data_IF_157039056261
#
_entry.id   IF_157039056261
#
_cell.length_a   1.000
_cell.length_b   1.000
_cell.length_c   1.000
_cell.angle_alpha   90.00
_cell.angle_beta   90.00
_cell.angle_gamma   90.00
#
_symmetry.space_group_name_H-M   'P 1'
#
loop_
_entity.id
_entity.type
_entity.pdbx_description
1 polymer ?
2 non-polymer ?
3 water ?
#
# COMPACT_ATOMS: atom_id res chain seq x y z
N UNK A 1 2.78 10.22 18.57
CA UNK A 1 3.31 10.36 17.21
C UNK A 1 3.32 9.03 16.46
N UNK A 2 2.66 9.02 15.30
CA UNK A 2 2.66 7.87 14.40
C UNK A 2 3.56 8.22 13.23
N UNK A 3 4.54 7.37 12.97
CA UNK A 3 5.43 7.54 11.83
C UNK A 3 4.95 6.66 10.70
N UNK A 4 4.80 7.27 9.53
CA UNK A 4 4.42 6.56 8.31
C UNK A 4 5.52 6.80 7.28
N UNK A 5 6.14 5.71 6.81
CA UNK A 5 7.21 5.81 5.85
C UNK A 5 6.79 5.15 4.56
N UNK A 6 6.85 5.91 3.46
CA UNK A 6 6.45 5.37 2.15
C UNK A 6 7.68 4.69 1.56
N UNK A 7 7.68 3.35 1.59
CA UNK A 7 8.80 2.61 1.04
C UNK A 7 8.68 2.55 -0.47
N UNK A 8 7.46 2.35 -0.94
CA UNK A 8 7.21 2.30 -2.37
C UNK A 8 5.89 2.98 -2.64
N UNK A 9 5.81 3.67 -3.77
CA UNK A 9 4.65 4.49 -4.07
C UNK A 9 4.01 4.17 -5.41
N UNK A 10 4.58 3.24 -6.18
CA UNK A 10 4.01 2.88 -7.48
C UNK A 10 3.03 1.72 -7.42
N UNK A 11 2.21 1.61 -8.46
CA UNK A 11 1.35 0.46 -8.67
C UNK A 11 2.19 -0.75 -9.10
N UNK A 12 1.53 -1.87 -9.36
CA UNK A 12 2.24 -3.05 -9.80
C UNK A 12 3.10 -2.74 -11.02
N UNK A 13 4.33 -3.26 -11.03
CA UNK A 13 5.25 -3.00 -12.12
C UNK A 13 6.23 -1.90 -11.80
N UNK A 14 5.87 -1.02 -10.87
CA UNK A 14 6.76 0.04 -10.49
C UNK A 14 6.88 1.10 -11.60
N UNK A 15 7.80 2.02 -11.41
CA UNK A 15 8.03 3.07 -12.41
C UNK A 15 9.50 3.39 -12.52
N UNK A 16 10.11 3.23 -13.72
CA UNK A 16 9.56 2.67 -14.95
C UNK A 16 9.27 1.17 -14.80
N UNK A 17 8.34 0.66 -15.59
CA UNK A 17 8.03 -0.75 -15.56
C UNK A 17 8.94 -1.46 -16.57
N UNK A 18 9.44 -2.63 -16.17
CA UNK A 18 10.52 -3.31 -16.88
C UNK A 18 10.29 -3.53 -18.38
N UNK A 19 9.03 -3.79 -18.76
CA UNK A 19 8.75 -4.08 -20.18
C UNK A 19 7.94 -2.98 -20.86
N UNK A 20 7.91 -1.81 -20.24
CA UNK A 20 7.02 -0.73 -20.72
C UNK A 20 7.77 0.43 -21.36
N UNK A 21 7.27 0.86 -22.53
CA UNK A 21 7.84 2.02 -23.22
C UNK A 21 6.79 3.07 -23.50
N UNK A 22 5.87 3.22 -22.55
CA UNK A 22 4.83 4.26 -22.67
C UNK A 22 5.49 5.62 -22.55
N UNK A 23 4.74 6.68 -22.81
CA UNK A 23 5.28 8.03 -22.77
C UNK A 23 6.13 8.30 -21.52
N UNK A 24 5.63 7.86 -20.36
CA UNK A 24 6.31 8.08 -19.09
C UNK A 24 7.58 7.24 -18.91
N UNK A 25 7.47 5.94 -19.18
CA UNK A 25 8.59 5.04 -18.97
C UNK A 25 9.72 5.37 -19.97
N UNK A 26 9.37 5.59 -21.23
CA UNK A 26 10.41 5.88 -22.22
C UNK A 26 11.01 7.26 -21.95
N UNK A 27 10.16 8.20 -21.58
CA UNK A 27 10.58 9.55 -21.24
C UNK A 27 11.54 9.54 -20.05
N UNK A 28 11.27 8.69 -19.08
CA UNK A 28 12.18 8.57 -17.95
C UNK A 28 13.55 8.03 -18.41
N UNK A 29 13.53 6.92 -19.15
CA UNK A 29 14.78 6.32 -19.59
C UNK A 29 15.57 7.26 -20.50
N UNK A 30 14.86 8.09 -21.29
CA UNK A 30 15.49 9.05 -22.22
C UNK A 30 16.13 10.27 -21.55
N UNK A 31 15.77 10.52 -20.30
CA UNK A 31 16.22 11.74 -19.64
C UNK A 31 15.42 12.95 -20.07
N UNK A 32 14.40 12.75 -20.90
CA UNK A 32 13.60 13.87 -21.40
C UNK A 32 12.39 14.20 -20.52
N UNK A 33 12.16 13.41 -19.48
CA UNK A 33 11.00 13.59 -18.63
C UNK A 33 11.36 13.79 -17.16
N UNK A 34 10.84 14.87 -16.56
CA UNK A 34 11.09 15.14 -15.15
C UNK A 34 10.19 14.30 -14.28
N UNK A 35 10.69 13.12 -13.92
CA UNK A 35 9.98 12.21 -13.03
C UNK A 35 10.97 11.46 -12.16
N UNK A 36 10.48 10.94 -11.05
CA UNK A 36 11.29 10.12 -10.15
C UNK A 36 10.86 8.66 -10.15
N UNK A 37 11.83 7.76 -10.28
CA UNK A 37 11.55 6.32 -10.25
C UNK A 37 10.85 5.94 -8.95
N UNK A 38 10.01 4.91 -9.04
CA UNK A 38 9.27 4.45 -7.86
C UNK A 38 9.20 2.96 -7.81
N UNK A 39 9.40 2.41 -6.60
CA UNK A 39 9.21 0.98 -6.38
C UNK A 39 7.76 0.68 -6.02
N UNK A 40 7.45 -0.61 -5.93
CA UNK A 40 6.05 -1.02 -5.75
C UNK A 40 5.52 -0.74 -4.35
N UNK A 41 4.24 -0.35 -4.30
CA UNK A 41 3.53 0.09 -3.10
C UNK A 41 3.84 -0.67 -1.80
N UNK A 42 4.27 0.06 -0.76
CA UNK A 42 4.50 -0.54 0.54
C UNK A 42 4.76 0.60 1.52
N UNK A 43 4.19 0.50 2.73
CA UNK A 43 4.51 1.49 3.74
C UNK A 43 4.97 0.80 5.01
N UNK A 44 5.65 1.55 5.86
CA UNK A 44 6.03 1.04 7.17
C UNK A 44 5.47 1.98 8.24
N UNK A 45 4.98 1.41 9.32
CA UNK A 45 4.35 2.16 10.40
C UNK A 45 5.09 1.99 11.72
N UNK A 46 5.13 3.03 12.54
CA UNK A 46 5.75 2.90 13.84
C UNK A 46 5.13 3.85 14.84
N UNK A 47 5.13 3.46 16.12
CA UNK A 47 4.73 4.42 17.16
C UNK A 47 5.92 5.00 17.91
N UNK A 48 7.14 4.57 17.57
CA UNK A 48 8.31 5.04 18.33
C UNK A 48 9.56 5.28 17.47
N UNK A 49 9.50 4.94 16.20
CA UNK A 49 10.62 5.15 15.27
C UNK A 49 11.68 4.06 15.28
N UNK A 50 11.46 3.04 16.10
CA UNK A 50 12.43 1.96 16.27
C UNK A 50 11.86 0.61 15.88
N UNK A 51 10.60 0.37 16.25
CA UNK A 51 9.91 -0.88 15.90
C UNK A 51 8.93 -0.59 14.78
N UNK A 52 9.04 -1.32 13.66
CA UNK A 52 8.24 -1.02 12.47
C UNK A 52 7.35 -2.17 12.04
N UNK A 53 6.19 -1.79 11.51
CA UNK A 53 5.24 -2.75 10.95
C UNK A 53 5.19 -2.50 9.46
N UNK A 54 5.49 -3.53 8.67
CA UNK A 54 5.50 -3.42 7.25
C UNK A 54 4.10 -3.72 6.71
N UNK A 55 3.53 -2.86 5.91
CA UNK A 55 2.26 -3.13 5.29
C UNK A 55 2.49 -3.46 3.82
N UNK A 56 2.28 -4.73 3.53
CA UNK A 56 2.58 -5.35 2.25
C UNK A 56 4.09 -5.50 2.02
N UNK A 57 4.50 -6.63 1.49
CA UNK A 57 5.91 -6.97 1.31
C UNK A 57 6.15 -7.03 -0.18
N UNK A 58 6.67 -5.95 -0.74
CA UNK A 58 6.71 -5.83 -2.20
C UNK A 58 7.91 -6.59 -2.80
N UNK A 59 7.89 -6.84 -4.12
CA UNK A 59 9.03 -7.50 -4.75
C UNK A 59 10.28 -6.64 -4.71
N UNK A 60 10.12 -5.34 -4.44
CA UNK A 60 11.24 -4.41 -4.35
C UNK A 60 11.78 -4.26 -2.93
N UNK A 61 11.42 -5.20 -2.06
CA UNK A 61 11.65 -5.03 -0.63
C UNK A 61 13.14 -4.81 -0.27
N UNK A 62 14.06 -5.47 -0.97
CA UNK A 62 15.47 -5.35 -0.61
C UNK A 62 15.93 -3.88 -0.76
N UNK A 63 15.63 -3.29 -1.91
CA UNK A 63 16.03 -1.90 -2.16
C UNK A 63 15.27 -0.95 -1.23
N UNK A 64 14.03 -1.30 -0.93
CA UNK A 64 13.22 -0.44 -0.06
C UNK A 64 13.80 -0.38 1.35
N UNK A 65 14.16 -1.55 1.89
CA UNK A 65 14.69 -1.57 3.26
C UNK A 65 16.03 -0.84 3.29
N UNK A 66 16.83 -1.04 2.25
CA UNK A 66 18.16 -0.47 2.24
C UNK A 66 18.12 1.05 2.26
N UNK A 67 17.08 1.61 1.64
CA UNK A 67 16.95 3.07 1.49
C UNK A 67 16.43 3.77 2.73
N UNK A 68 15.94 3.00 3.71
CA UNK A 68 15.38 3.59 4.93
C UNK A 68 16.15 3.10 6.16
N UNK A 69 17.02 3.96 6.71
CA UNK A 69 18.00 3.54 7.72
C UNK A 69 17.40 2.84 8.95
N UNK A 70 16.21 3.28 9.45
CA UNK A 70 15.71 2.57 10.64
C UNK A 70 15.39 1.09 10.39
N UNK A 71 15.37 0.68 9.13
CA UNK A 71 15.17 -0.73 8.85
C UNK A 71 16.39 -1.57 9.24
N UNK A 72 17.54 -0.93 9.46
CA UNK A 72 18.73 -1.62 9.98
C UNK A 72 19.31 -0.91 11.20
N UNK A 73 18.74 -1.18 12.39
CA UNK A 73 19.16 -0.53 13.64
C UNK A 73 20.55 -0.97 14.08
N UNK A 74 21.03 -2.07 13.53
CA UNK A 74 22.37 -2.58 13.79
C UNK A 74 22.64 -2.82 15.29
N UNK A 75 21.68 -3.42 15.96
CA UNK A 75 21.80 -3.69 17.41
C UNK A 75 22.50 -5.01 17.67
N UNK A 76 22.65 -5.81 16.61
CA UNK A 76 23.31 -7.11 16.69
C UNK A 76 23.84 -7.49 15.31
N UNK A 77 24.65 -8.54 15.23
CA UNK A 77 25.22 -8.99 13.96
C UNK A 77 24.11 -9.32 12.97
N UNK A 78 23.00 -9.86 13.48
CA UNK A 78 21.79 -10.05 12.66
C UNK A 78 20.63 -9.28 13.29
N UNK A 79 20.08 -8.35 12.52
CA UNK A 79 19.05 -7.45 13.05
C UNK A 79 18.20 -6.88 11.93
N UNK A 80 17.02 -6.41 12.30
CA UNK A 80 16.13 -5.71 11.36
C UNK A 80 15.18 -4.86 12.16
N UNK A 81 14.68 -3.80 11.52
CA UNK A 81 13.68 -2.92 12.13
C UNK A 81 12.27 -3.43 11.91
N UNK A 82 12.12 -4.49 11.11
CA UNK A 82 10.78 -5.07 10.86
C UNK A 82 10.35 -5.96 12.01
N UNK A 83 9.28 -5.58 12.71
CA UNK A 83 8.79 -6.38 13.83
C UNK A 83 7.54 -7.20 13.52
N UNK A 84 6.87 -6.85 12.41
CA UNK A 84 5.66 -7.53 11.96
C UNK A 84 5.36 -7.10 10.54
N UNK A 85 4.59 -7.93 9.83
CA UNK A 85 4.13 -7.62 8.49
C UNK A 85 2.62 -7.82 8.47
N UNK A 86 1.92 -6.84 7.92
CA UNK A 86 0.48 -6.91 7.70
C UNK A 86 0.22 -7.02 6.20
N UNK A 87 -0.54 -8.03 5.79
CA UNK A 87 -0.95 -8.16 4.39
C UNK A 87 -2.39 -7.75 4.20
N UNK A 88 -2.64 -6.93 3.17
CA UNK A 88 -4.00 -6.42 2.89
C UNK A 88 -4.74 -7.29 1.87
N UNK A 89 -3.97 -8.14 1.21
CA UNK A 89 -4.53 -9.05 0.19
C UNK A 89 -3.44 -10.04 -0.14
N UNK A 90 -3.73 -10.94 -1.08
CA UNK A 90 -2.76 -12.01 -1.40
C UNK A 90 -2.09 -11.83 -2.75
N UNK A 91 -2.17 -10.63 -3.30
CA UNK A 91 -1.59 -10.40 -4.64
C UNK A 91 -0.08 -10.58 -4.62
N UNK A 92 0.46 -11.05 -5.74
CA UNK A 92 1.89 -11.27 -5.87
C UNK A 92 2.69 -10.01 -5.51
N UNK A 93 2.23 -8.86 -5.95
CA UNK A 93 2.99 -7.64 -5.70
C UNK A 93 2.98 -7.20 -4.25
N UNK A 94 2.16 -7.83 -3.44
CA UNK A 94 2.04 -7.44 -2.03
C UNK A 94 2.62 -8.47 -1.09
N UNK A 95 3.01 -9.62 -1.66
CA UNK A 95 3.43 -10.73 -0.81
C UNK A 95 4.82 -11.30 -1.15
N UNK A 96 5.25 -11.11 -2.39
CA UNK A 96 6.47 -11.74 -2.88
C UNK A 96 7.69 -11.39 -2.03
N UNK A 97 7.70 -10.17 -1.50
CA UNK A 97 8.81 -9.71 -0.69
C UNK A 97 9.11 -10.60 0.50
N UNK A 98 8.10 -11.35 0.95
CA UNK A 98 8.32 -12.24 2.10
C UNK A 98 9.42 -13.26 1.80
N UNK A 99 9.52 -13.68 0.54
CA UNK A 99 10.55 -14.65 0.16
C UNK A 99 11.93 -14.07 0.45
N UNK A 100 12.06 -12.75 0.31
CA UNK A 100 13.38 -12.14 0.49
C UNK A 100 13.70 -11.89 1.96
N UNK A 101 12.74 -12.19 2.84
CA UNK A 101 12.97 -12.06 4.29
C UNK A 101 13.22 -13.40 4.97
N UNK A 102 13.35 -14.45 4.19
CA UNK A 102 13.37 -15.75 4.86
C UNK A 102 14.59 -16.01 5.74
N UNK A 103 15.68 -15.31 5.49
CA UNK A 103 16.86 -15.41 6.33
C UNK A 103 16.60 -14.83 7.73
N UNK A 104 15.48 -14.18 7.96
CA UNK A 104 15.19 -13.54 9.24
C UNK A 104 14.02 -14.16 9.97
N UNK A 105 13.56 -15.33 9.53
CA UNK A 105 12.44 -15.99 10.21
C UNK A 105 12.85 -16.34 11.64
N UNK A 106 11.87 -16.36 12.57
CA UNK A 106 10.43 -16.21 12.35
C UNK A 106 9.96 -14.76 12.19
N UNK A 107 8.91 -14.59 11.39
CA UNK A 107 8.22 -13.32 11.26
C UNK A 107 6.77 -13.41 11.67
N UNK A 108 6.28 -12.42 12.41
CA UNK A 108 4.84 -12.37 12.68
C UNK A 108 4.12 -11.77 11.47
N UNK A 109 3.18 -12.52 10.89
CA UNK A 109 2.48 -12.04 9.71
C UNK A 109 1.00 -12.00 9.98
N UNK A 110 0.40 -10.84 9.81
CA UNK A 110 -1.04 -10.66 10.03
C UNK A 110 -1.78 -10.66 8.72
N UNK A 111 -2.76 -11.56 8.58
CA UNK A 111 -3.59 -11.53 7.37
C UNK A 111 -4.88 -12.27 7.65
N UNK A 112 -5.84 -12.08 6.76
CA UNK A 112 -7.16 -12.70 6.97
C UNK A 112 -7.08 -14.20 6.70
N UNK A 113 -8.13 -14.91 7.09
CA UNK A 113 -8.23 -16.31 6.77
C UNK A 113 -8.19 -16.55 5.26
N UNK A 114 -8.86 -15.70 4.49
CA UNK A 114 -8.88 -15.88 3.03
C UNK A 114 -7.50 -15.71 2.41
N UNK A 115 -6.74 -14.75 2.91
CA UNK A 115 -5.41 -14.53 2.36
C UNK A 115 -4.49 -15.67 2.81
N UNK A 116 -4.65 -16.11 4.06
CA UNK A 116 -3.85 -17.23 4.54
C UNK A 116 -4.16 -18.49 3.71
N UNK A 117 -5.43 -18.67 3.34
CA UNK A 117 -5.76 -19.80 2.45
C UNK A 117 -5.00 -19.69 1.12
N UNK A 118 -5.02 -18.51 0.52
CA UNK A 118 -4.28 -18.36 -0.74
C UNK A 118 -2.78 -18.63 -0.53
N UNK A 119 -2.25 -18.18 0.60
CA UNK A 119 -0.80 -18.26 0.82
C UNK A 119 -0.36 -19.58 1.46
N UNK A 120 -1.29 -20.54 1.45
CA UNK A 120 -1.00 -21.90 1.83
C UNK A 120 -1.37 -22.88 0.73
N UNK A 121 -1.79 -22.35 -0.38
CA UNK A 121 -2.22 -23.15 -1.49
C UNK A 121 -1.76 -22.75 -2.90
N UNK A 122 -2.29 -21.68 -3.42
CA UNK A 122 -1.95 -21.27 -4.77
C UNK A 122 -0.58 -20.61 -4.81
N UNK A 123 -0.27 -19.82 -3.78
CA UNK A 123 1.06 -19.21 -3.65
C UNK A 123 1.55 -19.55 -2.24
N UNK A 124 2.11 -20.76 -2.06
CA UNK A 124 2.19 -21.34 -0.71
C UNK A 124 3.39 -20.84 0.08
N UNK A 125 3.45 -19.53 0.25
CA UNK A 125 4.55 -18.88 0.99
C UNK A 125 4.69 -19.41 2.42
N UNK A 126 3.56 -19.61 3.11
CA UNK A 126 3.63 -20.13 4.46
C UNK A 126 4.26 -21.53 4.47
N UNK A 127 3.88 -22.36 3.52
CA UNK A 127 4.42 -23.72 3.49
C UNK A 127 5.90 -23.69 3.12
N UNK A 128 6.26 -22.87 2.15
CA UNK A 128 7.65 -22.80 1.72
C UNK A 128 8.52 -22.33 2.85
N UNK A 129 8.13 -21.23 3.45
CA UNK A 129 9.02 -20.58 4.40
C UNK A 129 9.06 -21.31 5.74
N UNK A 130 8.16 -22.26 5.94
CA UNK A 130 8.16 -22.97 7.21
C UNK A 130 9.49 -23.73 7.41
N UNK A 131 10.20 -23.98 6.32
CA UNK A 131 11.48 -24.68 6.39
C UNK A 131 12.66 -23.76 6.75
N UNK A 132 12.40 -22.47 6.84
CA UNK A 132 13.39 -21.51 7.34
C UNK A 132 13.05 -21.12 8.78
N UNK A 133 13.70 -21.79 9.72
CA UNK A 133 13.57 -21.52 11.15
C UNK A 133 12.18 -21.12 11.62
N UNK A 134 11.20 -21.99 11.39
CA UNK A 134 9.84 -21.74 11.85
C UNK A 134 9.00 -20.90 10.92
N UNK A 135 9.64 -20.18 9.99
CA UNK A 135 8.89 -19.51 8.94
C UNK A 135 8.03 -18.35 9.39
N UNK A 136 6.83 -18.24 8.79
CA UNK A 136 5.93 -17.14 9.07
C UNK A 136 4.93 -17.58 10.10
N UNK A 137 4.74 -16.77 11.14
CA UNK A 137 3.81 -17.13 12.19
C UNK A 137 2.53 -16.36 11.98
N UNK A 138 1.48 -17.07 11.60
CA UNK A 138 0.21 -16.46 11.22
C UNK A 138 -0.57 -15.90 12.40
N UNK A 139 -0.93 -14.62 12.28
CA UNK A 139 -1.86 -13.95 13.17
C UNK A 139 -3.10 -13.59 12.37
N UNK A 140 -4.25 -14.15 12.75
CA UNK A 140 -5.45 -13.95 11.97
C UNK A 140 -6.03 -12.55 12.12
N UNK A 141 -6.24 -11.89 11.00
CA UNK A 141 -7.06 -10.67 11.02
C UNK A 141 -8.53 -11.10 10.92
N UNK A 142 -9.30 -10.80 11.96
CA UNK A 142 -10.75 -11.05 11.92
C UNK A 142 -11.46 -10.00 11.08
N UNK A 143 -12.66 -10.34 10.60
CA UNK A 143 -13.41 -9.51 9.67
C UNK A 143 -14.29 -8.51 10.39
N UNK A 144 -14.21 -8.48 11.72
CA UNK A 144 -14.70 -7.32 12.46
C UNK A 144 -13.75 -7.02 13.60
N UNK A 145 -13.88 -5.84 14.21
CA UNK A 145 -13.03 -5.49 15.32
C UNK A 145 -11.64 -5.00 14.95
N UNK A 146 -10.79 -4.85 15.97
CA UNK A 146 -9.45 -4.29 15.77
C UNK A 146 -8.36 -5.24 16.27
N UNK A 147 -7.11 -4.91 15.97
CA UNK A 147 -6.00 -5.65 16.54
C UNK A 147 -4.85 -4.72 16.87
N UNK A 148 -4.01 -5.18 17.80
CA UNK A 148 -2.82 -4.47 18.19
C UNK A 148 -1.62 -5.39 18.10
N UNK A 149 -0.58 -4.94 17.40
CA UNK A 149 0.68 -5.68 17.31
C UNK A 149 1.57 -5.30 18.48
N UNK A 150 2.03 -6.29 19.25
CA UNK A 150 2.77 -6.05 20.50
C UNK A 150 3.94 -5.08 20.40
N UNK A 151 4.68 -5.14 19.29
CA UNK A 151 5.87 -4.32 19.13
C UNK A 151 5.57 -2.83 19.03
N UNK A 152 4.35 -2.49 18.60
CA UNK A 152 3.92 -1.09 18.55
C UNK A 152 2.61 -0.97 19.29
N UNK A 153 2.67 -1.00 20.63
CA UNK A 153 1.44 -1.19 21.43
C UNK A 153 0.47 -0.01 21.35
N UNK A 154 0.93 1.12 20.82
CA UNK A 154 0.07 2.30 20.72
C UNK A 154 -0.63 2.45 19.37
N UNK A 155 -0.41 1.49 18.45
CA UNK A 155 -1.12 1.53 17.18
C UNK A 155 -2.27 0.54 17.19
N UNK A 156 -3.48 1.04 17.00
CA UNK A 156 -4.67 0.20 16.95
C UNK A 156 -5.12 0.10 15.49
N UNK A 157 -5.11 -1.12 14.96
CA UNK A 157 -5.50 -1.40 13.58
C UNK A 157 -6.96 -1.78 13.49
N UNK A 158 -7.74 -1.09 12.67
CA UNK A 158 -9.12 -1.53 12.38
C UNK A 158 -9.31 -1.65 10.88
N UNK A 159 -9.24 -2.89 10.36
CA UNK A 159 -9.44 -3.10 8.93
C UNK A 159 -10.87 -2.80 8.51
N UNK A 160 -11.07 -2.48 7.24
CA UNK A 160 -12.41 -2.31 6.68
C UNK A 160 -12.48 -3.09 5.39
N UNK A 161 -13.64 -3.67 5.09
CA UNK A 161 -13.72 -4.53 3.91
C UNK A 161 -13.75 -3.75 2.60
N UNK A 162 -13.09 -4.30 1.59
CA UNK A 162 -13.18 -3.79 0.22
C UNK A 162 -13.77 -4.85 -0.66
N UNK A 163 -14.25 -4.49 -1.85
CA UNK A 163 -14.78 -5.48 -2.78
C UNK A 163 -13.78 -6.60 -3.04
N UNK A 164 -14.25 -7.83 -2.94
CA UNK A 164 -13.40 -8.99 -3.02
C UNK A 164 -12.96 -9.26 -4.45
N UNK A 165 -11.66 -9.43 -4.62
CA UNK A 165 -11.09 -9.69 -5.93
C UNK A 165 -9.81 -10.49 -5.78
N UNK A 166 -9.96 -11.76 -5.45
CA UNK A 166 -8.83 -12.69 -5.34
C UNK A 166 -7.98 -12.66 -6.60
N UNK A 167 -6.66 -12.83 -6.42
CA UNK A 167 -5.69 -12.82 -7.54
C UNK A 167 -5.89 -13.97 -8.52
N UNK A 168 -5.33 -13.84 -9.71
CA UNK A 168 -5.56 -14.82 -10.74
C UNK A 168 -5.12 -16.21 -10.38
N UNK A 169 -4.14 -16.35 -9.52
CA UNK A 169 -3.69 -17.66 -9.18
C UNK A 169 -4.57 -18.31 -8.15
N UNK A 170 -5.49 -17.58 -7.57
CA UNK A 170 -6.21 -18.07 -6.38
C UNK A 170 -7.21 -19.13 -6.70
N UNK A 171 -7.24 -20.22 -5.91
CA UNK A 171 -8.22 -21.29 -6.04
C UNK A 171 -9.64 -20.77 -6.01
N UNK A 172 -9.85 -19.54 -5.52
CA UNK A 172 -11.17 -18.96 -5.54
C UNK A 172 -11.24 -17.58 -6.23
N UNK A 173 -10.48 -17.37 -7.32
CA UNK A 173 -10.62 -16.12 -8.09
C UNK A 173 -12.02 -15.98 -8.72
N UNK A 174 -12.62 -17.10 -9.08
CA UNK A 174 -13.94 -17.06 -9.69
C UNK A 174 -15.02 -17.11 -8.61
N UNK A 175 -14.60 -17.15 -7.35
CA UNK A 175 -15.52 -17.27 -6.22
C UNK A 175 -15.07 -16.37 -5.06
N UNK A 176 -15.20 -15.06 -5.23
CA UNK A 176 -14.69 -14.09 -4.24
C UNK A 176 -15.35 -14.20 -2.87
N UNK A 177 -14.58 -13.95 -1.82
CA UNK A 177 -15.06 -14.08 -0.45
C UNK A 177 -14.70 -12.87 0.36
N UNK A 178 -15.52 -12.54 1.36
CA UNK A 178 -15.14 -11.48 2.31
C UNK A 178 -13.81 -11.84 2.95
N UNK A 179 -12.93 -10.85 3.10
CA UNK A 179 -11.60 -11.08 3.62
C UNK A 179 -10.53 -11.17 2.55
N UNK A 180 -10.94 -11.27 1.28
CA UNK A 180 -9.94 -11.23 0.18
C UNK A 180 -9.18 -9.91 0.18
N UNK A 181 -9.89 -8.81 0.48
CA UNK A 181 -9.31 -7.48 0.34
C UNK A 181 -9.74 -6.58 1.46
N UNK A 182 -8.79 -5.84 2.02
CA UNK A 182 -9.18 -4.86 2.99
C UNK A 182 -8.32 -3.61 2.94
N UNK A 183 -8.86 -2.56 3.57
CA UNK A 183 -8.10 -1.35 3.82
C UNK A 183 -7.91 -1.25 5.31
N UNK A 184 -7.13 -0.26 5.75
CA UNK A 184 -6.77 -0.11 7.15
C UNK A 184 -7.07 1.27 7.67
N UNK A 185 -7.71 1.32 8.83
CA UNK A 185 -7.62 2.50 9.70
C UNK A 185 -6.59 2.18 10.78
N UNK A 186 -5.70 3.14 11.06
CA UNK A 186 -4.69 2.94 12.10
C UNK A 186 -4.76 4.13 13.03
N UNK A 187 -4.94 3.86 14.31
CA UNK A 187 -5.01 4.95 15.28
C UNK A 187 -3.85 4.92 16.27
N UNK A 188 -3.25 6.09 16.53
CA UNK A 188 -2.30 6.24 17.62
C UNK A 188 -3.15 6.45 18.85
N UNK A 189 -3.21 5.47 19.74
CA UNK A 189 -4.17 5.60 20.85
C UNK A 189 -3.70 6.56 21.92
N UNK A 190 -2.48 7.07 21.78
CA UNK A 190 -1.99 8.13 22.69
C UNK A 190 -2.56 9.50 22.35
N UNK A 191 -2.85 9.72 21.07
CA UNK A 191 -3.27 11.05 20.59
C UNK A 191 -4.61 11.07 19.89
N UNK A 192 -5.07 9.91 19.46
CA UNK A 192 -6.28 9.81 18.65
C UNK A 192 -6.03 10.11 17.19
N UNK A 193 -4.77 10.36 16.83
CA UNK A 193 -4.40 10.54 15.42
C UNK A 193 -4.73 9.30 14.59
N UNK A 194 -5.37 9.49 13.45
CA UNK A 194 -5.83 8.36 12.62
C UNK A 194 -5.43 8.45 11.16
N UNK A 195 -4.87 7.35 10.66
CA UNK A 195 -4.54 7.17 9.25
C UNK A 195 -5.60 6.29 8.60
N UNK A 196 -6.11 6.75 7.46
CA UNK A 196 -6.98 5.97 6.56
C UNK A 196 -6.13 5.52 5.37
N UNK A 197 -5.87 4.21 5.25
CA UNK A 197 -4.99 3.66 4.22
C UNK A 197 -5.75 2.74 3.27
N UNK A 198 -5.90 3.18 2.02
CA UNK A 198 -6.67 2.42 1.03
C UNK A 198 -5.99 2.50 -0.33
N UNK A 199 -4.86 1.80 -0.48
CA UNK A 199 -4.06 1.90 -1.70
C UNK A 199 -4.79 1.31 -2.91
N UNK A 200 -5.80 0.49 -2.65
CA UNK A 200 -6.64 -0.08 -3.69
C UNK A 200 -8.08 0.26 -3.33
N UNK A 201 -8.68 1.14 -4.13
CA UNK A 201 -10.02 1.62 -3.81
C UNK A 201 -10.81 1.76 -5.10
N UNK A 202 -11.78 0.87 -5.31
CA UNK A 202 -12.52 0.84 -6.55
C UNK A 202 -13.94 1.37 -6.46
N UNK A 203 -14.40 1.60 -5.24
CA UNK A 203 -15.74 2.16 -5.01
C UNK A 203 -15.78 2.77 -3.62
N UNK A 204 -16.67 3.74 -3.43
CA UNK A 204 -16.84 4.37 -2.13
C UNK A 204 -18.33 4.37 -1.77
N UNK A 205 -18.65 4.01 -0.52
CA UNK A 205 -20.04 4.05 -0.07
C UNK A 205 -20.17 5.04 1.08
N UNK A 206 -21.39 5.18 1.60
CA UNK A 206 -21.62 6.17 2.63
C UNK A 206 -20.84 5.82 3.90
N UNK A 207 -20.78 4.55 4.25
CA UNK A 207 -20.12 4.16 5.50
C UNK A 207 -18.62 4.47 5.37
N UNK A 208 -18.06 4.20 4.20
CA UNK A 208 -16.66 4.49 3.94
C UNK A 208 -16.36 5.98 4.13
N UNK A 209 -17.18 6.83 3.53
CA UNK A 209 -17.00 8.29 3.65
C UNK A 209 -17.07 8.73 5.10
N UNK A 210 -18.01 8.15 5.84
CA UNK A 210 -18.17 8.43 7.26
C UNK A 210 -16.89 8.14 8.02
N UNK A 211 -16.29 6.98 7.77
CA UNK A 211 -15.11 6.62 8.55
C UNK A 211 -13.92 7.47 8.11
N UNK A 212 -13.90 7.88 6.84
CA UNK A 212 -12.85 8.78 6.34
C UNK A 212 -12.89 10.13 7.05
N UNK A 213 -14.07 10.61 7.36
CA UNK A 213 -14.18 11.89 8.02
C UNK A 213 -13.62 11.87 9.40
N UNK A 214 -13.52 10.71 10.00
CA UNK A 214 -12.95 10.57 11.33
C UNK A 214 -11.44 10.45 11.28
N UNK A 215 -10.88 10.35 10.07
CA UNK A 215 -9.43 10.24 9.95
C UNK A 215 -8.76 11.61 9.84
N UNK A 216 -7.46 11.62 10.10
CA UNK A 216 -6.64 12.83 9.97
C UNK A 216 -5.85 12.85 8.67
N UNK A 217 -5.40 11.68 8.23
CA UNK A 217 -4.66 11.61 6.99
C UNK A 217 -5.25 10.52 6.11
N UNK A 218 -5.52 10.87 4.84
CA UNK A 218 -6.08 9.93 3.87
C UNK A 218 -5.01 9.56 2.85
N UNK A 219 -4.61 8.29 2.85
CA UNK A 219 -3.59 7.78 1.95
C UNK A 219 -4.26 6.80 1.02
N UNK A 220 -4.55 7.21 -0.22
CA UNK A 220 -5.50 6.48 -1.06
C UNK A 220 -5.01 6.26 -2.48
N UNK A 221 -5.57 5.23 -3.08
CA UNK A 221 -5.39 4.84 -4.48
C UNK A 221 -5.21 5.97 -5.43
N UNK A 222 -4.06 6.00 -6.08
CA UNK A 222 -3.76 7.02 -7.07
C UNK A 222 -3.34 6.41 -8.40
N UNK A 223 -3.89 5.24 -8.72
CA UNK A 223 -3.37 4.43 -9.83
C UNK A 223 -3.46 5.12 -11.19
N UNK A 224 -4.66 5.52 -11.60
CA UNK A 224 -4.87 6.07 -12.93
C UNK A 224 -5.47 7.46 -12.87
N UNK A 225 -5.05 8.33 -13.78
CA UNK A 225 -5.69 9.64 -13.92
C UNK A 225 -7.09 9.50 -14.52
N UNK A 226 -7.19 8.74 -15.61
CA UNK A 226 -8.47 8.50 -16.27
C UNK A 226 -8.74 7.00 -16.28
N UNK A 227 -10.01 6.62 -16.37
CA UNK A 227 -10.37 5.21 -16.30
C UNK A 227 -9.82 4.42 -17.50
N UNK A 228 -9.54 5.11 -18.60
CA UNK A 228 -9.13 4.46 -19.83
C UNK A 228 -7.65 4.70 -20.10
N UNK A 229 -6.91 4.96 -19.02
CA UNK A 229 -5.52 5.40 -19.16
C UNK A 229 -4.65 4.37 -19.88
N UNK A 230 -4.86 3.10 -19.55
CA UNK A 230 -4.10 2.00 -20.14
C UNK A 230 -4.19 1.99 -21.66
N UNK A 231 -5.39 2.21 -22.17
CA UNK A 231 -5.63 2.22 -23.61
C UNK A 231 -5.08 3.47 -24.26
N UNK A 232 -5.28 4.61 -23.61
CA UNK A 232 -4.78 5.89 -24.09
C UNK A 232 -3.26 5.81 -24.33
N UNK A 233 -2.56 5.18 -23.39
CA UNK A 233 -1.12 5.01 -23.50
C UNK A 233 -0.71 3.85 -24.39
N UNK A 234 -1.67 2.99 -24.72
CA UNK A 234 -1.46 1.89 -25.65
C UNK A 234 -0.77 0.68 -25.04
N UNK A 235 -0.83 0.55 -23.72
CA UNK A 235 -0.09 -0.55 -23.08
C UNK A 235 -0.95 -1.55 -22.32
N UNK A 236 -2.26 -1.44 -22.45
CA UNK A 236 -3.17 -2.39 -21.84
C UNK A 236 -4.58 -2.22 -22.38
N UNK A 237 -5.44 -3.20 -22.11
CA UNK A 237 -6.81 -3.16 -22.59
C UNK A 237 -7.81 -3.06 -21.43
N UNK A 238 -7.35 -3.44 -20.24
CA UNK A 238 -8.21 -3.39 -19.05
C UNK A 238 -8.48 -1.94 -18.65
N UNK A 239 -9.66 -1.70 -18.08
CA UNK A 239 -10.06 -0.38 -17.63
C UNK A 239 -9.85 -0.23 -16.13
N UNK A 240 -9.91 1.01 -15.65
CA UNK A 240 -9.82 1.30 -14.24
C UNK A 240 -10.80 0.52 -13.38
N UNK A 241 -12.10 0.57 -13.71
CA UNK A 241 -13.10 -0.12 -12.90
C UNK A 241 -12.92 -1.63 -13.00
N UNK A 242 -12.40 -2.08 -14.14
CA UNK A 242 -12.10 -3.50 -14.35
C UNK A 242 -11.01 -3.97 -13.37
N UNK A 243 -10.07 -3.08 -13.07
CA UNK A 243 -8.95 -3.44 -12.18
C UNK A 243 -9.17 -3.01 -10.74
N UNK A 244 -10.40 -2.58 -10.44
CA UNK A 244 -10.75 -2.18 -9.09
C UNK A 244 -10.13 -0.87 -8.63
N UNK A 245 -9.96 0.08 -9.55
CA UNK A 245 -9.36 1.37 -9.21
C UNK A 245 -10.22 2.54 -9.66
N UNK A 246 -10.59 3.41 -8.74
CA UNK A 246 -11.22 4.67 -9.10
C UNK A 246 -10.14 5.64 -9.59
N UNK A 247 -10.33 6.17 -10.79
CA UNK A 247 -9.40 7.16 -11.34
C UNK A 247 -9.55 8.50 -10.64
N UNK A 248 -8.53 9.34 -10.74
CA UNK A 248 -8.57 10.66 -10.10
C UNK A 248 -9.65 11.54 -10.69
N UNK A 249 -9.70 11.51 -12.03
CA UNK A 249 -10.55 12.44 -12.78
C UNK A 249 -11.90 11.85 -13.17
N UNK A 250 -12.87 12.72 -13.43
CA UNK A 250 -14.17 12.30 -13.92
C UNK A 250 -15.19 12.19 -12.81
N UNK A 251 -16.48 12.05 -13.19
CA UNK A 251 -17.56 11.85 -12.21
C UNK A 251 -17.30 10.63 -11.33
N UNK A 252 -17.31 10.85 -10.02
CA UNK A 252 -17.12 9.76 -9.09
C UNK A 252 -15.65 9.46 -8.89
N UNK A 253 -14.78 10.27 -9.50
CA UNK A 253 -13.34 10.11 -9.35
C UNK A 253 -12.88 10.40 -7.95
N UNK A 254 -11.63 10.06 -7.63
CA UNK A 254 -11.13 10.25 -6.27
C UNK A 254 -10.95 11.73 -5.95
N UNK A 255 -10.63 12.54 -6.95
CA UNK A 255 -10.46 13.97 -6.73
C UNK A 255 -11.79 14.58 -6.33
N UNK A 256 -12.85 14.11 -6.97
CA UNK A 256 -14.21 14.55 -6.62
C UNK A 256 -14.56 14.11 -5.19
N UNK A 257 -14.26 12.85 -4.85
CA UNK A 257 -14.44 12.38 -3.48
C UNK A 257 -13.66 13.23 -2.46
N UNK A 258 -12.39 13.48 -2.75
CA UNK A 258 -11.50 14.18 -1.82
C UNK A 258 -11.89 15.64 -1.61
N UNK A 259 -12.72 16.17 -2.50
CA UNK A 259 -13.24 17.53 -2.35
C UNK A 259 -14.02 17.72 -1.05
N UNK A 260 -14.60 16.62 -0.57
CA UNK A 260 -15.40 16.64 0.65
C UNK A 260 -14.59 16.57 1.92
N UNK A 261 -13.27 16.50 1.79
CA UNK A 261 -12.38 16.35 2.95
C UNK A 261 -11.33 17.46 3.04
N UNK A 262 -11.79 18.71 3.18
CA UNK A 262 -10.86 19.85 3.19
C UNK A 262 -9.79 19.81 4.28
N UNK A 263 -10.13 19.33 5.48
CA UNK A 263 -9.18 19.42 6.58
C UNK A 263 -8.25 18.22 6.74
N UNK A 264 -8.54 17.12 6.07
CA UNK A 264 -7.64 15.96 6.10
C UNK A 264 -6.41 16.22 5.24
N UNK A 265 -5.28 15.69 5.67
CA UNK A 265 -4.14 15.55 4.78
C UNK A 265 -4.50 14.49 3.76
N UNK A 266 -4.20 14.76 2.48
CA UNK A 266 -4.62 13.89 1.38
C UNK A 266 -3.43 13.52 0.49
N UNK A 267 -3.18 12.23 0.36
CA UNK A 267 -2.00 11.76 -0.38
C UNK A 267 -2.38 10.62 -1.29
N UNK A 268 -2.01 10.75 -2.56
CA UNK A 268 -2.21 9.68 -3.53
C UNK A 268 -1.05 8.71 -3.51
N UNK A 269 -1.33 7.42 -3.51
CA UNK A 269 -0.27 6.42 -3.47
C UNK A 269 -0.69 5.26 -4.37
N UNK A 270 0.24 4.37 -4.72
CA UNK A 270 -0.03 3.26 -5.65
C UNK A 270 -0.34 3.83 -7.04
N UNK A 271 0.63 4.57 -7.56
CA UNK A 271 0.50 5.30 -8.82
C UNK A 271 1.04 4.48 -10.01
N UNK A 272 0.24 4.30 -11.05
CA UNK A 272 0.68 3.50 -12.20
C UNK A 272 1.71 4.23 -13.06
N UNK A 273 2.58 3.47 -13.72
CA UNK A 273 3.63 4.06 -14.53
C UNK A 273 3.07 4.94 -15.63
N UNK A 274 1.81 4.73 -16.01
CA UNK A 274 1.17 5.49 -17.10
C UNK A 274 0.59 6.83 -16.64
N UNK A 275 0.56 7.05 -15.33
CA UNK A 275 -0.20 8.19 -14.79
C UNK A 275 0.53 9.52 -14.98
N UNK A 276 -0.11 10.49 -15.66
CA UNK A 276 0.62 11.73 -15.94
C UNK A 276 1.03 12.51 -14.69
N UNK A 277 0.42 12.25 -13.54
CA UNK A 277 0.78 12.96 -12.33
C UNK A 277 2.22 12.63 -11.93
N UNK A 278 2.79 11.59 -12.52
CA UNK A 278 4.19 11.26 -12.30
C UNK A 278 5.10 12.26 -12.99
N UNK A 279 4.60 12.86 -14.07
CA UNK A 279 5.30 13.93 -14.77
C UNK A 279 5.22 15.20 -13.91
N UNK A 280 6.36 15.66 -13.43
CA UNK A 280 6.34 16.76 -12.49
C UNK A 280 5.95 18.05 -13.20
N UNK A 281 5.95 18.03 -14.53
CA UNK A 281 5.63 19.22 -15.33
C UNK A 281 4.25 19.18 -15.95
N UNK A 282 3.47 18.17 -15.61
CA UNK A 282 2.16 17.96 -16.21
C UNK A 282 1.11 18.86 -15.58
N UNK A 283 0.10 19.26 -16.37
CA UNK A 283 -1.02 20.02 -15.83
C UNK A 283 -1.89 19.16 -14.92
N UNK A 284 -1.77 17.83 -15.05
CA UNK A 284 -2.47 16.90 -14.18
C UNK A 284 -1.88 16.96 -12.77
N UNK A 285 -0.55 16.96 -12.67
CA UNK A 285 0.13 17.14 -11.39
C UNK A 285 -0.23 18.50 -10.80
N UNK A 286 -0.25 19.52 -11.64
CA UNK A 286 -0.58 20.86 -11.17
C UNK A 286 -1.98 20.90 -10.55
N UNK A 287 -2.92 20.19 -11.16
CA UNK A 287 -4.31 20.18 -10.69
C UNK A 287 -4.41 19.47 -9.34
N UNK A 288 -3.67 18.38 -9.19
CA UNK A 288 -3.63 17.68 -7.91
C UNK A 288 -3.15 18.63 -6.81
N UNK A 289 -2.07 19.35 -7.07
CA UNK A 289 -1.50 20.23 -6.05
C UNK A 289 -2.45 21.40 -5.77
N UNK A 290 -3.17 21.84 -6.79
CA UNK A 290 -4.14 22.92 -6.63
C UNK A 290 -5.29 22.48 -5.73
N UNK A 291 -5.57 21.19 -5.70
CA UNK A 291 -6.67 20.65 -4.89
C UNK A 291 -6.22 20.28 -3.47
N UNK A 292 -4.99 20.66 -3.11
CA UNK A 292 -4.43 20.31 -1.81
C UNK A 292 -4.11 18.82 -1.63
N UNK A 293 -3.96 18.10 -2.74
CA UNK A 293 -3.64 16.68 -2.68
C UNK A 293 -2.15 16.48 -3.01
N UNK A 294 -1.48 15.57 -2.29
CA UNK A 294 -0.08 15.27 -2.53
C UNK A 294 0.10 13.98 -3.30
N UNK A 295 1.22 13.89 -4.01
CA UNK A 295 1.57 12.69 -4.77
C UNK A 295 2.70 12.00 -4.04
N UNK A 296 2.44 10.80 -3.52
CA UNK A 296 3.47 10.06 -2.79
C UNK A 296 4.66 9.75 -3.67
N UNK A 297 5.83 9.68 -3.02
CA UNK A 297 7.09 9.36 -3.66
C UNK A 297 7.86 8.46 -2.71
N UNK A 298 8.79 7.69 -3.26
CA UNK A 298 9.54 6.77 -2.42
C UNK A 298 10.37 7.56 -1.42
N UNK A 299 10.29 7.20 -0.14
CA UNK A 299 11.05 7.91 0.86
C UNK A 299 10.26 9.00 1.55
N UNK A 300 9.01 9.22 1.13
CA UNK A 300 8.16 10.23 1.78
C UNK A 300 7.89 9.85 3.24
N UNK A 301 8.03 10.82 4.14
CA UNK A 301 7.77 10.62 5.55
C UNK A 301 6.55 11.42 5.94
N UNK A 302 5.61 10.75 6.60
CA UNK A 302 4.39 11.40 7.07
C UNK A 302 4.35 11.20 8.57
N UNK A 303 4.21 12.30 9.30
CA UNK A 303 4.11 12.22 10.75
C UNK A 303 2.73 12.64 11.19
N UNK A 304 2.04 11.75 11.90
CA UNK A 304 0.74 12.05 12.46
C UNK A 304 0.89 12.42 13.92
N UNK A 305 0.67 13.69 14.21
CA UNK A 305 1.01 14.26 15.51
C UNK A 305 -0.17 14.19 16.46
N UNK A 306 -1.38 14.33 15.91
CA UNK A 306 -2.57 14.55 16.73
C UNK A 306 -3.86 14.43 15.93
N UNK A 307 -4.98 14.39 16.64
CA UNK A 307 -6.28 14.35 16.01
C UNK A 307 -6.83 15.77 15.84
N UNK A 308 -7.56 15.99 14.75
CA UNK A 308 -8.16 17.29 14.43
C UNK A 308 -9.29 17.69 15.34
N UNK A 309 -9.81 16.75 16.09
CA UNK A 309 -10.87 16.99 17.05
C UNK A 309 -10.30 16.94 18.47
X LIG B 1 5.06 2.85 -18.80
#
# INVERSE_FOLDING_TARGET
MMYIQVLGSAAGGGFPQWNCNCVNCKGYRDGTLKATARTQSSIALSDDGVHWILCNASPDIRAQLQAFAPMQPARALRDTGINAIVLLDSQIDHTTGLLSLREGCPHQVWCTDMVHQDLTTGFPLFNMLSHWNGGLQWNRIELEGSFVIDACPNLKFTPFPLRSAAPPYSPHRFDPHPGDNLGLMVEDTRTGGKLFYAPGLGQVDEKLLAMMHGADCLLVDGTLWEDDEMQRRGVGTRTGREMGHLAQNGPGGTLEVLDGFPRQRKVLIHINNTNPILDENSPERAEVLRRGVEVAFDGMSIELLEHHH
ZN ZN
#
